data_IF_751937121508
#
_entry.id   IF_751937121508
#
_cell.length_a   1.000
_cell.length_b   1.000
_cell.length_c   1.000
_cell.angle_alpha   90.00
_cell.angle_beta   90.00
_cell.angle_gamma   90.00
#
_symmetry.space_group_name_H-M   'P 1'
#
loop_
_entity.id
_entity.type
_entity.pdbx_description
1 polymer ?
#
# COMPACT_ATOMS: atom_id res chain seq x y z
N UNK A 1 -7.64 19.50 -13.04
CA UNK A 1 -7.18 18.48 -12.87
C UNK A 1 -6.39 17.80 -12.89
N UNK A 2 -5.44 17.30 -11.86
CA UNK A 2 -4.16 16.71 -11.76
C UNK A 2 -4.29 15.07 -12.42
N UNK A 3 -3.06 15.41 -13.32
CA UNK A 3 -2.29 13.70 -13.68
C UNK A 3 -1.93 13.26 -12.75
N UNK A 4 -2.19 13.29 -11.39
CA UNK A 4 -1.03 12.32 -10.39
C UNK A 4 -2.00 11.47 -9.49
N UNK A 5 -3.54 12.06 -9.58
CA UNK A 5 -4.43 10.99 -9.01
C UNK A 5 -4.44 10.04 -9.51
N UNK A 6 -4.37 9.26 -10.48
CA UNK A 6 -4.13 7.77 -10.77
C UNK A 6 -2.70 7.12 -10.21
N UNK A 7 -1.82 7.39 -9.86
CA UNK A 7 -0.57 6.73 -9.31
C UNK A 7 -1.37 6.86 -7.79
N UNK A 8 -1.61 7.57 -7.15
CA UNK A 8 -1.82 8.00 -5.61
C UNK A 8 -3.26 6.95 -5.70
N UNK A 9 -4.28 7.12 -6.79
CA UNK A 9 -5.36 6.66 -6.78
C UNK A 9 -4.77 4.57 -6.83
N UNK A 10 -4.08 4.12 -7.54
CA UNK A 10 -3.62 3.05 -7.75
C UNK A 10 -3.37 2.25 -6.04
N UNK A 11 -2.21 3.51 -5.58
CA UNK A 11 -1.80 2.97 -3.97
C UNK A 11 -2.71 3.10 -3.01
N UNK A 12 -3.73 3.48 -2.82
CA UNK A 12 -4.78 3.89 -2.48
C UNK A 12 -5.92 2.42 -2.57
N UNK A 13 -6.31 1.86 -3.81
CA UNK A 13 -6.78 0.99 -3.92
C UNK A 13 -6.29 -0.36 -3.89
N UNK A 14 -4.87 -0.52 -3.47
CA UNK A 14 -4.35 -1.40 -2.81
C UNK A 14 -4.07 -1.43 -1.40
N UNK A 15 -4.05 -0.46 -0.44
CA UNK A 15 -3.94 -0.59 0.53
C UNK A 15 -5.10 -0.92 1.18
N UNK A 16 -6.23 -0.11 0.96
CA UNK A 16 -7.44 -0.51 0.96
C UNK A 16 -8.29 -2.16 1.10
N UNK A 17 -7.47 -2.48 -0.02
CA UNK A 17 -7.49 -4.20 -0.66
C UNK A 17 -8.59 -4.25 -1.21
N UNK A 18 -9.55 -3.35 -2.19
CA UNK A 18 -10.00 -3.27 -3.09
C UNK A 18 -9.74 -3.85 -4.38
N UNK A 19 -8.48 -4.76 -4.50
CA UNK A 19 -8.08 -5.32 -5.51
C UNK A 19 -8.45 -6.96 -5.39
N UNK A 20 -9.07 -6.56 -6.72
CA UNK A 20 -9.09 -8.47 -6.75
C UNK A 20 -8.16 -9.36 -8.03
N UNK A 21 -7.14 -9.58 -6.76
CA UNK A 21 -6.07 -10.41 -7.41
C UNK A 21 -6.07 -11.27 -8.55
N UNK A 22 -7.01 -12.05 -8.67
CA UNK A 22 -7.09 -13.30 -9.60
C UNK A 22 -7.31 -12.40 -11.25
N UNK A 23 -7.99 -11.09 -11.30
CA UNK A 23 -8.44 -10.57 -11.97
C UNK A 23 -7.75 -9.50 -12.25
N UNK A 24 -7.00 -8.73 -11.36
CA UNK A 24 -5.55 -8.03 -11.77
C UNK A 24 -6.33 -6.63 -11.89
N UNK A 25 -7.79 -6.64 -11.47
CA UNK A 25 -8.28 -5.31 -11.22
C UNK A 25 -8.58 -4.53 -10.12
N UNK A 26 -8.95 -3.75 -9.57
CA UNK A 26 -9.37 -2.96 -8.92
C UNK A 26 -10.23 -1.49 -8.67
N UNK A 27 -10.22 -1.38 -10.20
CA UNK A 27 -10.65 0.06 -10.50
C UNK A 27 -12.36 0.05 -10.09
N UNK A 28 -12.99 -1.06 -11.12
CA UNK A 28 -14.34 -1.09 -10.64
C UNK A 28 -14.95 -1.17 -8.78
N UNK A 29 -14.14 -1.70 -8.44
CA UNK A 29 -14.20 -1.47 -6.85
C UNK A 29 -14.01 -0.28 -6.31
N UNK A 30 -13.36 0.23 -6.59
CA UNK A 30 -12.71 1.58 -6.41
C UNK A 30 -14.06 2.74 -6.62
N UNK A 31 -14.62 2.53 -7.20
CA UNK A 31 -15.59 3.07 -8.26
C UNK A 31 -16.83 2.93 -7.51
N UNK A 32 -17.18 1.43 -7.22
CA UNK A 32 -18.85 1.36 -6.43
C UNK A 32 -18.43 1.90 -5.09
N UNK A 33 -17.29 1.54 -4.57
CA UNK A 33 -16.83 1.87 -3.49
C UNK A 33 -17.14 3.84 -3.06
N UNK A 34 -16.85 4.59 -4.02
CA UNK A 34 -16.67 5.65 -4.17
C UNK A 34 -18.24 6.45 -4.10
N UNK A 35 -18.90 5.11 -4.91
CA UNK A 35 -20.82 5.38 -4.90
C UNK A 35 -21.47 5.32 -3.90
N UNK A 36 -21.22 4.21 -3.31
CA UNK A 36 -21.57 3.78 -1.63
C UNK A 36 -21.42 5.03 -0.44
N UNK A 37 -19.93 5.90 -0.62
CA UNK A 37 -19.60 6.74 -0.15
C UNK A 37 -20.53 7.67 -0.06
N UNK A 38 -20.68 8.41 -1.18
CA UNK A 38 -21.47 9.37 -1.60
C UNK A 38 -22.69 9.54 -1.33
N UNK A 39 -23.42 8.04 -1.61
CA UNK A 39 -24.85 7.97 -1.44
C UNK A 39 -25.32 7.94 0.29
N UNK A 40 -24.82 6.93 1.10
CA UNK A 40 -23.99 7.35 2.57
C UNK A 40 -24.25 8.58 3.27
N UNK A 41 -23.23 9.37 2.38
CA UNK A 41 -23.20 10.79 3.13
C UNK A 41 -23.95 11.95 2.93
N UNK A 42 -24.53 11.65 1.23
CA UNK A 42 -26.17 12.74 0.82
C UNK A 42 -27.10 12.08 2.22
N UNK A 43 -27.14 11.00 2.52
CA UNK A 43 -28.20 10.50 2.85
C UNK A 43 -28.54 10.89 4.70
N UNK A 44 -26.99 10.63 4.67
CA UNK A 44 -26.58 10.94 6.66
C UNK A 44 -27.00 13.07 6.17
N UNK A 45 -26.24 13.81 5.22
CA UNK A 45 -26.62 14.99 5.20
C UNK A 45 -28.10 15.60 5.38
N UNK A 46 -28.68 14.83 3.93
CA UNK A 46 -30.07 15.20 4.52
C UNK A 46 -31.11 14.62 5.57
N UNK A 47 -30.51 13.75 6.12
CA UNK A 47 -30.99 13.77 7.35
C UNK A 47 -30.95 14.23 8.73
N UNK A 48 -29.98 15.70 8.13
CA UNK A 48 -29.63 16.19 9.23
C UNK A 48 -28.05 15.81 10.42
N UNK A 49 -27.94 15.27 9.49
CA UNK A 49 -26.58 13.96 10.76
C UNK A 49 -25.02 14.98 10.12
N UNK A 50 -24.26 15.23 10.92
CA UNK A 50 -23.14 15.45 10.66
C UNK A 50 -22.06 14.93 11.45
N UNK A 51 -21.01 14.59 11.46
CA UNK A 51 -20.01 14.84 12.29
C UNK A 51 -19.91 12.85 12.95
N UNK A 52 -20.75 12.15 12.56
CA UNK A 52 -21.07 11.02 12.91
C UNK A 52 -20.23 9.56 12.11
N UNK A 53 -20.20 8.49 12.45
CA UNK A 53 -19.67 7.47 11.52
C UNK A 53 -20.80 6.89 10.28
N UNK A 54 -20.82 6.57 9.22
CA UNK A 54 -21.78 6.24 8.14
C UNK A 54 -21.49 4.56 8.26
N UNK A 55 -22.27 4.29 9.28
CA UNK A 55 -22.63 2.22 8.61
C UNK A 55 -22.61 2.35 7.76
N UNK A 56 -23.87 2.53 6.94
CA UNK A 56 -24.75 2.33 6.06
C UNK A 56 -23.28 2.43 5.16
N UNK A 57 -21.94 2.80 4.61
CA UNK A 57 -20.76 2.78 4.01
C UNK A 57 -20.27 1.56 4.24
N UNK A 58 -20.19 1.17 5.83
CA UNK A 58 -19.68 0.02 6.14
C UNK A 58 -20.10 -1.57 5.65
N UNK A 59 -21.40 -0.99 5.56
CA UNK A 59 -22.62 -2.21 5.55
C UNK A 59 -22.47 -2.35 3.50
N UNK A 60 -22.41 -1.89 3.13
CA UNK A 60 -22.75 -1.36 1.96
C UNK A 60 -21.18 -2.20 1.15
N UNK A 61 -20.24 -1.42 1.58
CA UNK A 61 -18.84 -2.38 1.14
C UNK A 61 -18.51 -3.64 1.48
N UNK A 62 -19.44 -4.34 2.59
CA UNK A 62 -19.35 -5.65 2.72
C UNK A 62 -20.44 -6.50 2.37
N UNK A 63 -21.73 -6.02 2.08
CA UNK A 63 -22.42 -6.97 1.76
C UNK A 63 -22.66 -6.33 -0.11
N UNK A 64 -22.43 -5.64 -0.24
CA UNK A 64 -22.54 -5.12 -1.28
C UNK A 64 -21.91 -5.44 -2.67
N UNK A 65 -21.67 -5.45 -4.21
CA UNK A 65 -20.83 -5.86 -5.13
C UNK A 65 -19.55 -6.07 -4.87
N UNK A 66 -19.17 -4.82 -3.97
CA UNK A 66 -16.99 -5.21 -3.76
C UNK A 66 -16.88 -6.21 -2.96
N UNK A 67 -17.87 -6.28 -1.72
CA UNK A 67 -17.61 -7.60 -0.43
C UNK A 67 -18.01 -9.06 -1.29
N UNK A 68 -18.66 -9.08 -1.85
CA UNK A 68 -19.08 -10.15 -3.21
C UNK A 68 -17.74 -10.27 -3.83
N UNK A 69 -17.17 -9.80 -4.66
CA UNK A 69 -16.34 -10.12 -5.46
C UNK A 69 -15.12 -10.13 -4.48
N UNK A 70 -14.90 -9.42 -3.77
CA UNK A 70 -13.60 -9.53 -2.97
C UNK A 70 -13.46 -11.10 -2.19
N UNK A 71 -14.60 -11.64 -1.72
CA UNK A 71 -14.71 -12.74 -0.66
C UNK A 71 -14.88 -14.27 -1.81
N UNK A 72 -14.92 -13.72 -2.51
CA UNK A 72 -14.96 -14.68 -3.61
C UNK A 72 -13.24 -14.96 -3.93
N UNK A 73 -12.15 -14.65 -3.66
CA UNK A 73 -11.08 -14.26 -3.95
C UNK A 73 -9.95 -14.36 -3.07
N UNK A 74 -10.52 -13.89 -1.41
CA UNK A 74 -10.11 -13.54 -0.98
C UNK A 74 -9.26 -15.06 0.05
N UNK A 75 -8.94 -16.33 -0.34
CA UNK A 75 -7.80 -17.10 -0.09
C UNK A 75 -6.90 -17.33 -0.66
N UNK A 76 -6.92 -16.32 -2.30
CA UNK A 76 -6.00 -17.03 -3.31
C UNK A 76 -4.59 -16.22 -2.77
N UNK A 77 -4.28 -15.02 -2.28
CA UNK A 77 -3.39 -14.44 -1.62
C UNK A 77 -2.82 -15.57 -0.61
N UNK A 78 -3.18 -15.42 0.02
CA UNK A 78 -2.76 -16.71 1.31
C UNK A 78 -1.76 -17.84 0.72
N UNK A 79 -2.94 -18.33 -0.23
CA UNK A 79 -2.71 -19.71 -0.60
C UNK A 79 -1.18 -19.25 -1.37
N UNK A 80 -1.08 -18.64 -2.78
CA UNK A 80 -0.02 -18.06 -3.26
C UNK A 80 0.97 -18.21 -2.41
N UNK A 81 1.34 -17.11 -0.89
CA UNK A 81 2.34 -16.75 -0.09
C UNK A 81 2.63 -18.39 0.42
N UNK A 82 1.82 -19.22 0.91
CA UNK A 82 1.82 -20.57 1.57
C UNK A 82 2.37 -21.55 0.52
N UNK A 83 2.09 -21.70 -0.75
CA UNK A 83 2.43 -23.21 -1.41
C UNK A 83 3.10 -22.67 -2.66
N UNK A 84 3.49 -21.04 -2.71
CA UNK A 84 4.09 -20.56 -3.89
C UNK A 84 3.39 -20.25 -4.87
N UNK A 85 4.09 -19.55 -6.41
CA UNK A 85 2.81 -19.37 -7.38
C UNK A 85 2.52 -20.54 -8.01
N UNK A 86 2.90 -21.27 -8.16
CA UNK A 86 2.47 -22.12 -9.20
C UNK A 86 1.29 -23.13 -8.48
N UNK A 87 1.69 -24.09 -6.94
CA UNK A 87 0.82 -24.90 -6.23
C UNK A 87 -0.42 -24.08 -5.50
N UNK A 88 0.13 -22.80 -5.75
CA UNK A 88 -1.00 -21.83 -4.61
C UNK A 88 -1.99 -21.38 -5.79
N UNK A 89 -1.94 -21.09 -7.34
CA UNK A 89 -2.46 -21.21 -8.52
C UNK A 89 -3.64 -22.32 -8.55
N UNK A 90 -2.82 -23.23 -8.49
CA UNK A 90 -4.01 -24.68 -8.67
C UNK A 90 -4.92 -24.59 -7.23
N UNK A 91 -4.43 -24.63 -6.27
CA UNK A 91 -5.32 -25.01 -5.46
C UNK A 91 -6.19 -23.46 -4.56
N UNK A 92 -5.37 -22.03 -4.95
CA UNK A 92 -6.84 -21.04 -5.25
C UNK A 92 -7.75 -21.18 -6.02
N UNK A 93 -7.51 -21.53 -7.60
CA UNK A 93 -8.02 -21.73 -8.47
C UNK A 93 -9.31 -23.15 -8.38
N UNK A 94 -8.83 -23.87 -7.62
CA UNK A 94 -9.77 -25.31 -6.75
C UNK A 94 -11.05 -24.54 -5.81
N UNK A 95 -10.28 -23.32 -4.82
CA UNK A 95 -11.08 -23.23 -3.86
C UNK A 95 -12.22 -21.86 -4.30
N UNK A 96 -11.93 -21.00 -5.70
CA UNK A 96 -12.18 -20.51 -5.97
C UNK A 96 -13.80 -21.19 -7.09
N UNK A 97 -13.35 -21.75 -7.87
CA UNK A 97 -14.11 -23.02 -8.17
C UNK A 97 -15.35 -23.37 -7.46
N UNK A 98 -14.60 -24.01 -6.39
CA UNK A 98 -15.73 -24.63 -5.45
C UNK A 98 -16.47 -23.45 -4.59
N UNK A 99 -15.59 -22.60 -4.53
CA UNK A 99 -17.05 -21.01 -4.20
C UNK A 99 -17.58 -20.99 -4.74
N UNK A 100 -17.55 -20.96 -6.40
CA UNK A 100 -18.90 -20.63 -7.55
C UNK A 100 -19.82 -21.61 -7.60
N UNK A 101 -20.14 -22.52 -7.52
CA UNK A 101 -20.78 -24.07 -6.65
C UNK A 101 -21.60 -23.84 -5.42
N UNK A 102 -20.88 -24.12 -4.28
CA UNK A 102 -21.33 -24.09 -2.82
C UNK A 102 -21.48 -23.07 -2.51
N UNK A 103 -21.06 -21.77 -2.63
CA UNK A 103 -21.38 -20.56 -2.05
C UNK A 103 -20.16 -20.22 -0.87
N UNK A 104 -19.32 -21.21 -0.34
CA UNK A 104 -18.50 -21.12 0.51
C UNK A 104 -17.42 -21.87 0.11
N UNK A 105 -15.97 -21.42 0.99
CA UNK A 105 -14.77 -21.94 0.94
C UNK A 105 -14.72 -23.08 1.73
N UNK A 106 -13.41 -24.39 1.19
CA UNK A 106 -13.05 -25.33 1.39
C UNK A 106 -12.33 -25.06 3.14
N UNK A 107 -11.52 -23.77 2.76
CA UNK A 107 -10.93 -23.44 3.82
C UNK A 107 -10.70 -22.03 4.74
N UNK A 108 -12.60 -21.97 4.67
CA UNK A 108 -12.95 -20.86 5.35
C UNK A 108 -12.40 -19.14 5.48
N UNK A 109 -11.65 -18.67 6.29
CA UNK A 109 -10.71 -17.02 5.58
C UNK A 109 -9.18 -17.35 6.08
N UNK A 110 -8.58 -17.43 5.17
CA UNK A 110 -7.24 -17.84 5.52
C UNK A 110 -6.71 -16.62 6.11
N UNK A 111 -5.76 -16.63 6.73
CA UNK A 111 -4.66 -14.71 6.92
C UNK A 111 -3.21 -15.35 6.47
N UNK A 112 -2.76 -14.57 6.48
CA UNK A 112 -1.62 -13.83 6.07
C UNK A 112 -0.21 -14.94 7.66
N UNK A 113 0.60 -15.62 7.31
CA UNK A 113 1.02 -15.86 8.24
C UNK A 113 2.47 -14.77 8.57
N UNK A 114 2.97 -14.24 8.39
CA UNK A 114 3.24 -12.81 8.84
C UNK A 114 3.05 -11.79 8.19
N UNK A 115 3.12 -10.35 9.04
CA UNK A 115 3.16 -9.33 8.71
C UNK A 115 4.76 -8.77 7.74
N UNK A 116 4.61 -7.99 6.63
CA UNK A 116 5.21 -7.09 5.86
C UNK A 116 6.92 -7.04 6.78
N UNK A 117 6.64 -6.53 7.97
CA UNK A 117 8.12 -6.31 8.83
C UNK A 117 8.74 -7.61 9.19
N UNK A 118 7.76 -8.77 9.56
CA UNK A 118 8.64 -10.05 10.52
C UNK A 118 8.99 -10.66 8.52
N UNK A 119 8.52 -10.04 7.38
CA UNK A 119 9.27 -10.52 6.05
C UNK A 119 10.36 -10.40 5.71
N UNK A 120 10.98 -9.26 6.25
CA UNK A 120 12.21 -8.72 5.89
C UNK A 120 13.34 -9.32 5.97
N UNK A 121 13.73 -9.61 5.23
CA UNK A 121 14.93 -10.58 5.59
C UNK A 121 16.30 -9.22 5.62
N UNK A 122 17.43 -10.33 6.41
CA UNK A 122 18.85 -9.09 6.42
C UNK A 122 19.44 -8.62 5.01
N UNK A 123 20.17 -7.76 4.48
CA UNK A 123 20.53 -7.61 3.59
C UNK A 123 21.68 -8.31 3.43
N UNK A 124 22.42 -8.95 4.19
CA UNK A 124 23.37 -9.77 4.05
C UNK A 124 22.91 -11.09 3.30
N UNK A 125 21.34 -11.59 3.11
CA UNK A 125 21.22 -12.72 2.86
C UNK A 125 21.22 -12.34 1.01
N UNK A 126 21.11 -11.08 0.57
CA UNK A 126 20.26 -10.94 -0.69
C UNK A 126 21.44 -9.93 -1.63
N UNK A 127 21.49 -10.22 -2.91
CA UNK A 127 22.56 -9.27 -3.95
C UNK A 127 22.28 -8.17 -3.95
N UNK A 128 22.78 -7.04 -3.49
CA UNK A 128 22.31 -6.08 -4.39
C UNK A 128 21.98 -5.79 -5.61
N UNK A 129 20.87 -5.71 -5.81
CA UNK A 129 20.19 -5.32 -7.41
C UNK A 129 20.61 -4.31 -8.15
N UNK A 130 21.83 -4.47 -9.21
CA UNK A 130 21.46 -3.00 -9.88
C UNK A 130 21.28 -2.87 -11.19
N UNK A 131 20.06 -1.41 -11.01
CA UNK A 131 19.13 -1.09 -11.89
C UNK A 131 19.69 -0.24 -12.20
N UNK A 132 19.32 -0.42 -13.99
CA UNK A 132 19.78 0.68 -14.96
C UNK A 132 19.58 2.11 -14.70
N UNK A 133 20.72 3.16 -15.14
CA UNK A 133 20.86 4.23 -14.40
C UNK A 133 19.49 4.66 -15.61
N UNK A 134 18.65 6.09 -15.10
CA UNK A 134 17.65 6.56 -15.80
C UNK A 134 18.01 7.51 -16.94
N UNK A 135 18.12 7.49 -18.62
CA UNK A 135 18.46 8.63 -19.40
C UNK A 135 18.00 9.67 -19.36
N UNK A 136 17.27 10.54 -18.55
CA UNK A 136 16.63 11.42 -18.23
C UNK A 136 15.74 11.87 -20.03
N UNK A 137 15.37 10.93 -20.34
CA UNK A 137 14.18 11.43 -21.94
C UNK A 137 13.16 10.76 -21.88
N UNK A 138 13.18 9.06 -21.53
CA UNK A 138 12.09 8.29 -21.21
C UNK A 138 11.79 7.55 -20.09
N UNK A 139 13.05 7.51 -19.10
CA UNK A 139 13.24 7.32 -17.97
C UNK A 139 13.79 8.60 -16.80
N UNK A 140 13.50 8.85 -15.79
CA UNK A 140 13.93 9.66 -14.91
C UNK A 140 14.54 9.10 -13.52
N UNK A 141 14.58 9.89 -12.98
CA UNK A 141 15.52 9.04 -11.33
C UNK A 141 14.18 9.68 -10.37
N UNK A 142 13.97 9.04 -9.20
CA UNK A 142 13.22 9.26 -8.09
C UNK A 142 12.74 10.69 -8.12
N UNK A 143 13.92 11.61 -7.12
CA UNK A 143 13.99 12.51 -7.08
C UNK A 143 13.03 13.99 -8.79
N UNK A 144 13.83 14.17 -9.82
CA UNK A 144 13.38 14.20 -11.00
C UNK A 144 11.69 14.11 -10.75
N UNK A 145 11.29 12.70 -10.81
CA UNK A 145 10.03 12.30 -10.78
C UNK A 145 8.91 12.65 -10.03
N UNK A 146 9.45 12.85 -8.53
CA UNK A 146 8.90 13.26 -7.20
C UNK A 146 8.78 15.27 -7.96
N UNK A 147 9.56 16.03 -8.22
CA UNK A 147 9.73 17.69 -8.99
C UNK A 147 8.24 17.26 -9.80
N UNK A 148 8.21 16.58 -11.08
CA UNK A 148 7.01 16.74 -12.21
C UNK A 148 5.74 16.18 -11.34
N UNK A 149 5.84 15.97 -10.62
CA UNK A 149 4.64 15.02 -9.25
C UNK A 149 3.68 16.33 -8.72
N UNK A 150 4.49 17.65 -8.90
CA UNK A 150 4.01 18.96 -8.51
C UNK A 150 3.33 18.88 -6.62
N UNK A 151 4.32 17.79 -6.10
CA UNK A 151 3.64 17.92 -4.52
C UNK A 151 4.24 19.21 -3.54
N UNK A 152 3.17 19.72 -3.23
CA UNK A 152 2.94 21.02 -2.60
C UNK A 152 2.65 20.77 -1.45
N UNK A 153 3.40 20.95 -0.30
CA UNK A 153 3.00 20.99 1.40
C UNK A 153 2.94 22.24 1.85
N UNK A 154 2.40 22.71 2.90
CA UNK A 154 2.50 24.14 3.33
C UNK A 154 3.28 23.75 4.19
N UNK A 155 4.35 24.72 4.00
CA UNK A 155 5.44 24.55 5.07
C UNK A 155 5.54 24.78 6.68
N UNK A 156 4.77 25.94 6.76
CA UNK A 156 4.48 25.94 7.91
C UNK A 156 3.34 24.99 9.13
N UNK A 157 2.97 23.99 8.47
CA UNK A 157 2.14 22.68 8.95
C UNK A 157 3.08 22.14 9.42
N UNK A 158 2.65 21.20 10.65
CA UNK A 158 3.40 20.38 11.43
C UNK A 158 4.10 19.06 10.25
N UNK A 159 4.69 18.46 10.55
CA UNK A 159 5.48 17.20 9.78
C UNK A 159 4.12 16.25 10.73
N UNK A 160 3.91 15.49 9.47
CA UNK A 160 2.81 14.57 9.37
C UNK A 160 3.90 13.05 9.93
N UNK A 161 4.60 13.17 9.47
CA UNK A 161 5.92 11.84 9.41
C UNK A 161 6.53 11.84 11.14
N UNK A 162 6.37 10.96 11.60
CA UNK A 162 7.03 11.13 12.90
C UNK A 162 7.57 9.96 13.22
N UNK A 163 8.71 9.51 13.55
CA UNK A 163 9.84 8.70 13.87
C UNK A 163 9.56 8.53 15.77
N UNK A 164 8.73 6.80 15.86
CA UNK A 164 8.57 7.11 17.57
C UNK A 164 9.99 6.45 18.03
N UNK A 165 11.04 6.16 17.35
CA UNK A 165 12.21 5.60 18.19
C UNK A 165 13.29 6.25 16.82
N UNK A 166 14.11 7.17 16.70
CA UNK A 166 14.86 8.10 16.20
C UNK A 166 16.19 7.87 15.89
N UNK A 167 16.87 6.60 16.92
CA UNK A 167 18.15 5.64 17.12
C UNK A 167 17.80 4.39 15.97
N UNK A 168 16.38 3.77 15.85
CA UNK A 168 16.26 2.84 15.36
C UNK A 168 17.02 2.72 13.81
N UNK A 169 16.54 3.49 12.73
CA UNK A 169 16.88 3.43 11.61
C UNK A 169 18.40 3.31 11.33
N UNK A 170 19.35 3.83 12.13
CA UNK A 170 20.95 3.63 12.47
C UNK A 170 20.99 2.78 13.15
N UNK A 171 20.49 2.46 14.42
CA UNK A 171 21.79 1.42 15.30
C UNK A 171 21.44 -0.16 14.63
N UNK A 172 19.96 -0.05 14.37
CA UNK A 172 19.34 -1.17 13.82
C UNK A 172 19.47 -1.67 12.54
N UNK A 173 18.55 -1.00 11.39
CA UNK A 173 17.85 -0.84 10.05
C UNK A 173 18.99 -0.80 9.63
N UNK A 174 19.75 0.47 9.43
CA UNK A 174 20.64 -0.02 8.47
C UNK A 174 22.14 -0.76 8.38
N UNK A 175 22.49 -1.51 9.59
CA UNK A 175 23.72 -2.46 9.53
C UNK A 175 22.81 -3.74 9.37
N UNK A 176 21.69 -4.04 10.11
CA UNK A 176 20.50 -5.44 9.71
C UNK A 176 19.87 -5.70 8.07
N UNK A 177 19.38 -4.41 8.19
CA UNK A 177 18.57 -4.46 6.70
C UNK A 177 18.89 -3.64 5.77
N UNK A 178 19.70 -2.69 5.87
CA UNK A 178 20.30 -1.74 5.01
C UNK A 178 19.40 -0.75 5.02
N UNK A 179 18.73 -0.59 5.83
CA UNK A 179 17.56 1.44 5.79
C UNK A 179 16.47 0.64 4.99
N UNK A 180 15.55 0.11 5.31
CA UNK A 180 14.36 -0.10 4.03
C UNK A 180 13.67 1.06 3.83
N UNK A 181 13.26 2.15 4.36
CA UNK A 181 12.48 3.38 4.00
C UNK A 181 13.45 4.14 3.22
N UNK A 182 14.43 3.56 2.89
CA UNK A 182 15.32 4.48 1.63
C UNK A 182 14.83 3.66 0.30
N UNK A 183 14.00 2.11 0.51
CA UNK A 183 14.00 1.82 -0.96
C UNK A 183 12.56 1.87 -1.17
N UNK A 184 11.49 1.57 0.19
CA UNK A 184 10.65 1.26 -0.24
C UNK A 184 9.54 2.70 -0.36
N UNK A 185 9.80 3.96 -0.14
CA UNK A 185 9.69 4.94 -0.34
C UNK A 185 9.57 5.65 -1.59
N UNK A 186 8.87 5.79 -2.23
CA UNK A 186 8.35 6.31 -4.16
C UNK A 186 8.70 7.41 -4.28
N UNK A 187 8.74 8.58 -2.56
CA UNK A 187 9.33 9.86 -3.32
C UNK A 187 10.52 10.23 -2.71
N UNK A 188 11.51 9.06 -2.04
CA UNK A 188 12.36 9.58 -1.39
C UNK A 188 12.71 10.51 -0.20
N UNK A 189 11.21 10.57 0.75
CA UNK A 189 11.60 11.01 1.95
C UNK A 189 12.53 10.60 2.88
N UNK A 190 12.66 9.36 3.16
CA UNK A 190 14.21 9.03 4.02
C UNK A 190 15.26 8.98 3.13
N UNK A 191 16.21 9.41 3.55
CA UNK A 191 17.74 9.22 3.41
C UNK A 191 18.22 9.03 4.93
N UNK A 192 19.74 8.37 4.44
CA UNK A 192 20.52 8.50 5.15
C UNK A 192 21.75 8.92 5.04
N UNK A 193 22.44 10.29 5.41
CA UNK A 193 23.13 11.38 5.05
C UNK A 193 24.41 10.64 6.09
N UNK A 194 25.18 10.99 5.71
CA UNK A 194 26.60 10.98 5.96
C UNK A 194 27.63 11.74 5.97
N UNK A 195 27.74 12.36 7.15
CA UNK A 195 28.33 13.51 7.93
C UNK A 195 30.24 13.50 7.52
N UNK A 196 30.63 14.91 7.28
CA UNK A 196 32.00 14.74 7.30
C UNK A 196 32.93 14.27 8.25
N UNK A 197 32.38 13.72 9.40
CA UNK A 197 32.48 13.42 10.89
C UNK A 197 32.13 11.91 10.67
N UNK A 198 31.98 11.39 9.57
CA UNK A 198 31.67 9.71 9.46
C UNK A 198 30.29 9.32 10.28
N UNK A 199 29.90 10.53 11.07
CA UNK A 199 28.56 10.34 11.50
C UNK A 199 27.50 9.53 10.53
N UNK A 200 26.29 8.85 10.60
CA UNK A 200 25.36 8.73 9.74
C UNK A 200 24.09 9.48 10.71
N UNK A 201 23.40 10.19 9.77
CA UNK A 201 21.68 10.53 10.23
C UNK A 201 21.21 10.33 9.25
N UNK A 202 19.90 9.89 10.18
CA UNK A 202 18.61 9.60 9.81
C UNK A 202 17.69 10.72 8.83
N UNK A 203 17.61 11.10 7.98
CA UNK A 203 16.79 12.62 7.88
C UNK A 203 15.04 12.11 7.05
N UNK A 204 14.26 12.92 7.39
CA UNK A 204 12.31 12.93 6.97
C UNK A 204 12.65 13.83 6.47
N UNK A 205 12.96 13.88 4.98
CA UNK A 205 12.04 15.03 3.77
C UNK A 205 10.82 15.13 3.63
N UNK A 206 9.83 15.65 4.93
CA UNK A 206 8.49 14.96 4.67
C UNK A 206 7.72 16.11 3.31
N UNK A 207 8.59 16.95 3.08
CA UNK A 207 7.93 17.84 1.83
C UNK A 207 7.98 17.29 0.76
N UNK A 208 8.71 15.96 0.27
CA UNK A 208 8.97 15.14 -0.97
C UNK A 208 7.40 14.29 -0.80
N UNK A 209 7.38 14.07 0.37
CA UNK A 209 5.78 13.11 0.82
C UNK A 209 4.83 13.31 -0.53
N UNK A 210 4.38 12.25 -0.87
CA UNK A 210 2.87 11.62 -1.61
C UNK A 210 1.89 11.19 -1.17
N UNK A 211 1.92 10.96 0.24
CA UNK A 211 0.83 10.42 0.97
C UNK A 211 0.68 9.48 0.73
N UNK A 212 1.44 8.70 0.23
CA UNK A 212 0.84 6.81 -0.42
C UNK A 212 1.08 6.01 0.61
N UNK A 213 1.08 6.33 1.97
CA UNK A 213 0.82 5.44 3.50
C UNK A 213 1.63 4.21 3.01
N UNK A 214 2.51 4.24 2.59
CA UNK A 214 3.67 2.92 2.12
C UNK A 214 4.51 2.30 3.37
N UNK A 215 4.61 3.81 4.15
CA UNK A 215 5.54 3.80 5.56
C UNK A 215 4.85 3.39 6.75
N UNK A 216 3.75 3.34 6.66
CA UNK A 216 2.46 2.80 7.41
C UNK A 216 2.70 1.55 7.76
N UNK A 217 2.27 1.23 6.99
CA UNK A 217 2.15 -0.52 6.83
C UNK A 217 3.45 -1.25 6.89
N UNK A 218 4.52 -0.75 6.72
CA UNK A 218 6.04 -1.28 6.66
C UNK A 218 6.44 -1.04 7.93
#
# INVERSE_FOLDING_TARGET
>A
TQPNSSAASDVYKRQVGLVNLPRIKGNHNAMYSGIAAAEAAFDALSSGRSGDILEAYDAELREGVVGKDLKAVRNVAPLNAKFGPLAGLLVGGFDMWFQSLFKFSLFGTLKHGKNDAQSTGKAVDYPKINYPKPDGKLSFDRLTNVSFAMTNHEESQPPHLKLGNPTVPISINLPEYAEPAQRYCPAGVYVVVEEESKNRRFVVIFLYCVLCISCDIN
#
